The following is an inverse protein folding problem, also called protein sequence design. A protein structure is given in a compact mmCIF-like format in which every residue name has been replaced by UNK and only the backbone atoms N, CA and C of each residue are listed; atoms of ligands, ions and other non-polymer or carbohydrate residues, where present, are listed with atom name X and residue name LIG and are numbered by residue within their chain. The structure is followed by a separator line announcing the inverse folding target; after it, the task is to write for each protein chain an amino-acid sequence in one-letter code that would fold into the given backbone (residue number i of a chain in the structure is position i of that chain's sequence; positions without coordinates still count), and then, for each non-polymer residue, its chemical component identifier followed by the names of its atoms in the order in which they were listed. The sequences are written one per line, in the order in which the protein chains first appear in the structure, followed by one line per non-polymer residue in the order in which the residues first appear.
data_IF_900445308524
#
_entry.id   IF_900445308524
#
_cell.length_a   1.000
_cell.length_b   1.000
_cell.length_c   1.000
_cell.angle_alpha   90.00
_cell.angle_beta   90.00
_cell.angle_gamma   90.00
#
_symmetry.space_group_name_H-M   'P 1'
#
loop_
_entity.id
_entity.type
_entity.pdbx_description
1 polymer ?
#
# COMPACT_ATOMS: atom_id res chain seq x y z
N UNK A 1 -8.25 16.46 -9.75
CA UNK A 1 -6.87 16.86 -9.80
C UNK A 1 -5.91 16.12 -8.98
N UNK A 2 -5.28 14.87 -8.84
CA UNK A 2 -4.46 14.19 -7.93
C UNK A 2 -3.48 14.51 -7.59
N UNK A 3 -3.14 14.92 -6.42
CA UNK A 3 -1.86 15.64 -6.10
C UNK A 3 -0.93 14.33 -5.43
N UNK A 4 0.25 14.40 -5.87
CA UNK A 4 1.25 13.87 -5.35
C UNK A 4 3.20 14.50 -4.19
N UNK A 5 2.80 14.04 -3.28
CA UNK A 5 3.95 14.48 -2.66
C UNK A 5 5.15 13.86 -2.90
N UNK A 6 6.20 14.40 -3.05
CA UNK A 6 7.93 14.02 -3.57
C UNK A 6 8.30 14.41 -2.63
N UNK A 7 9.28 13.67 -1.81
CA UNK A 7 10.31 13.75 -0.42
C UNK A 7 11.65 13.06 -0.75
N UNK A 8 12.76 13.57 -0.79
CA UNK A 8 13.84 13.93 -1.22
C UNK A 8 14.68 14.75 -1.22
N UNK A 9 16.17 14.60 -0.30
CA UNK A 9 17.03 15.04 -0.14
C UNK A 9 17.84 15.90 -1.31
N UNK A 10 17.82 14.58 -2.53
CA UNK A 10 18.78 15.36 -3.46
C UNK A 10 16.84 15.65 -4.30
N UNK A 11 17.80 16.99 -4.42
CA UNK A 11 16.74 18.39 -5.63
C UNK A 11 16.39 17.97 -7.34
N UNK A 12 17.86 17.00 -7.43
CA UNK A 12 17.73 16.93 -8.77
C UNK A 12 16.83 15.46 -8.80
N UNK A 13 16.74 14.56 -8.11
CA UNK A 13 15.68 13.26 -8.16
C UNK A 13 14.77 14.04 -7.81
N UNK A 14 14.15 14.97 -7.32
CA UNK A 14 12.90 15.63 -6.62
C UNK A 14 12.12 16.01 -8.16
N UNK A 15 13.13 17.21 -9.07
CA UNK A 15 12.81 18.51 -10.54
C UNK A 15 12.51 17.00 -11.18
N UNK A 16 13.27 15.86 -11.23
CA UNK A 16 12.86 14.50 -12.22
C UNK A 16 11.63 13.83 -12.18
N UNK A 17 11.31 13.85 -10.68
CA UNK A 17 10.15 13.05 -10.73
C UNK A 17 9.06 14.10 -11.12
N UNK A 18 8.92 15.35 -10.66
CA UNK A 18 7.69 16.34 -10.91
C UNK A 18 7.87 16.07 -12.32
N UNK A 19 8.67 16.48 -13.16
CA UNK A 19 8.81 16.49 -14.63
C UNK A 19 7.86 15.41 -15.27
N UNK A 20 8.47 14.05 -14.78
CA UNK A 20 7.62 12.96 -15.36
C UNK A 20 5.70 12.87 -15.38
N UNK A 21 5.98 13.19 -13.59
CA UNK A 21 4.83 13.28 -12.91
C UNK A 21 3.95 14.60 -13.35
N UNK A 22 4.07 15.17 -13.27
CA UNK A 22 3.44 16.50 -14.04
C UNK A 22 3.02 16.37 -15.70
N UNK A 23 3.87 15.33 -16.05
CA UNK A 23 3.61 15.01 -17.74
C UNK A 23 2.24 14.36 -17.77
N UNK A 24 2.42 13.62 -16.99
CA UNK A 24 0.71 12.61 -16.58
C UNK A 24 -0.32 13.53 -16.17
N UNK A 25 -0.19 14.77 -16.00
CA UNK A 25 -1.50 15.59 -15.36
C UNK A 25 -1.77 15.57 -13.41
N UNK A 26 -0.88 15.25 -13.14
CA UNK A 26 -0.76 15.33 -11.79
C UNK A 26 -0.30 16.29 -11.19
N UNK A 27 -0.90 17.10 -9.83
CA UNK A 27 -0.13 18.18 -9.04
C UNK A 27 0.78 17.73 -8.48
N UNK A 28 2.17 18.06 -8.73
CA UNK A 28 3.27 17.83 -7.66
C UNK A 28 3.42 18.66 -6.58
N UNK A 29 3.96 18.23 -5.22
CA UNK A 29 4.35 18.91 -4.10
C UNK A 29 5.67 18.28 -3.53
N UNK A 30 6.49 19.08 -3.48
CA UNK A 30 8.18 18.75 -3.03
C UNK A 30 8.06 19.28 -1.53
N UNK A 31 9.13 18.03 -0.85
CA UNK A 31 9.61 18.61 0.26
C UNK A 31 11.34 17.99 0.21
N UNK A 32 12.24 18.25 0.81
CA UNK A 32 13.04 17.84 0.87
C UNK A 32 13.58 17.01 2.07
N UNK A 33 13.05 16.77 3.46
CA UNK A 33 13.27 15.85 4.46
C UNK A 33 12.00 15.61 4.92
N UNK A 34 11.61 14.47 5.66
CA UNK A 34 10.59 14.11 6.26
C UNK A 34 10.02 14.81 7.62
N UNK A 35 10.28 16.19 7.82
CA UNK A 35 9.56 17.47 8.50
C UNK A 35 8.84 17.93 7.43
N UNK A 36 9.58 18.50 6.44
CA UNK A 36 8.66 19.37 5.29
C UNK A 36 7.22 18.33 4.78
N UNK A 37 7.74 17.39 4.67
CA UNK A 37 6.73 16.22 3.92
C UNK A 37 5.81 16.22 5.20
N UNK A 38 6.06 15.89 6.26
CA UNK A 38 4.52 16.27 7.18
C UNK A 38 4.06 17.29 7.64
N UNK A 39 4.67 18.39 7.09
CA UNK A 39 4.61 20.15 7.55
C UNK A 39 3.34 19.68 5.88
N UNK A 40 3.72 19.73 4.91
CA UNK A 40 3.04 19.30 3.36
C UNK A 40 1.93 18.69 4.04
N UNK A 41 1.93 17.09 3.98
CA UNK A 41 0.55 16.50 4.64
C UNK A 41 -0.53 17.19 5.26
N UNK A 42 -0.09 17.92 6.45
CA UNK A 42 -0.73 18.92 7.39
C UNK A 42 -1.52 19.34 6.66
N UNK A 43 -1.23 20.70 5.49
CA UNK A 43 -1.62 21.44 4.86
C UNK A 43 -2.12 21.89 3.67
N UNK A 44 -2.21 20.66 2.83
CA UNK A 44 -2.62 20.29 1.92
C UNK A 44 -2.98 18.66 1.50
N UNK A 45 -4.15 18.93 0.84
CA UNK A 45 -4.77 17.46 0.57
C UNK A 45 -3.74 16.44 -0.54
N UNK A 46 -3.12 15.43 0.10
CA UNK A 46 -2.74 14.69 -0.79
C UNK A 46 -2.68 13.25 -1.17
N UNK A 47 -2.78 12.61 -2.29
CA UNK A 47 -3.29 11.70 -2.48
C UNK A 47 -2.18 10.37 -2.49
N UNK A 48 -1.12 10.91 -2.81
CA UNK A 48 -0.34 9.44 -2.65
C UNK A 48 1.20 10.22 -2.17
N UNK A 49 2.06 9.65 -1.16
CA UNK A 49 3.46 10.18 -1.24
C UNK A 49 5.06 9.10 -2.00
N UNK A 50 5.57 9.66 -2.16
CA UNK A 50 6.74 8.80 -2.96
C UNK A 50 7.98 9.42 -1.97
N UNK A 51 8.74 8.74 -1.35
CA UNK A 51 9.62 9.44 -0.42
C UNK A 51 10.49 8.37 0.04
N UNK A 52 12.13 9.29 -0.15
CA UNK A 52 13.21 8.61 0.34
C UNK A 52 13.49 7.89 1.42
N UNK A 53 14.40 7.13 1.52
CA UNK A 53 14.59 6.72 3.00
C UNK A 53 15.62 7.32 3.88
N UNK A 54 16.80 7.94 2.93
CA UNK A 54 17.90 8.39 3.76
C UNK A 54 17.97 10.46 3.36
N UNK A 55 17.26 10.54 4.67
CA UNK A 55 17.12 12.12 3.80
C UNK A 55 17.75 12.43 5.56
N UNK A 56 18.07 13.63 5.52
CA UNK A 56 18.66 14.54 7.07
C UNK A 56 17.53 14.85 7.81
N UNK A 57 17.74 15.43 8.85
CA UNK A 57 16.64 15.51 10.07
C UNK A 57 15.64 14.26 10.57
N UNK A 58 14.74 14.26 9.53
CA UNK A 58 14.01 12.91 9.75
C UNK A 58 14.07 12.39 8.37
N UNK A 59 14.38 11.04 8.76
CA UNK A 59 14.22 10.10 7.75
C UNK A 59 12.74 9.76 7.53
N UNK A 60 13.03 8.92 5.99
CA UNK A 60 11.77 8.91 5.29
C UNK A 60 11.04 7.69 6.07
N UNK A 61 11.82 6.43 6.99
CA UNK A 61 11.15 5.42 7.76
C UNK A 61 10.61 6.38 8.80
N UNK A 62 11.07 6.62 9.66
CA UNK A 62 10.47 7.39 10.41
C UNK A 62 9.51 8.16 10.10
N UNK A 63 9.40 9.33 9.20
CA UNK A 63 8.24 9.84 8.65
C UNK A 63 6.88 8.88 8.34
N UNK A 64 7.63 7.44 7.29
CA UNK A 64 6.38 6.84 7.13
C UNK A 64 5.52 6.31 8.45
N UNK A 65 6.07 6.08 9.73
CA UNK A 65 5.58 5.38 10.48
C UNK A 65 4.47 6.66 11.17
N UNK A 66 5.15 8.03 11.05
CA UNK A 66 4.33 8.91 11.76
C UNK A 66 2.60 9.21 10.85
N UNK A 67 3.62 8.96 9.58
CA UNK A 67 2.01 9.53 8.68
C UNK A 67 1.26 8.39 8.64
N UNK A 68 1.59 7.31 8.96
CA UNK A 68 0.57 6.00 9.66
C UNK A 68 -0.32 5.99 10.23
N UNK A 69 0.18 6.93 11.63
CA UNK A 69 -0.72 6.75 12.79
C UNK A 69 -1.93 7.63 12.24
N UNK A 70 -1.83 8.74 10.84
CA UNK A 70 -2.86 9.64 11.09
C UNK A 70 -3.61 8.95 9.43
N UNK A 71 -3.32 8.98 8.71
CA UNK A 71 -3.04 8.66 7.20
C UNK A 71 -2.91 7.16 6.65
N UNK A 72 -4.18 6.99 5.80
CA UNK A 72 -3.82 5.94 5.13
C UNK A 72 -3.55 5.91 3.55
N UNK A 73 -3.08 7.31 3.38
CA UNK A 73 -2.56 7.64 1.53
C UNK A 73 -1.51 6.47 1.44
N UNK A 74 -1.47 6.17 -0.16
CA UNK A 74 -0.41 5.28 -0.71
C UNK A 74 0.86 5.72 -0.86
N UNK A 75 1.58 4.96 0.21
CA UNK A 75 3.14 5.44 0.25
C UNK A 75 4.12 4.27 -0.43
N UNK A 76 5.34 5.11 -1.60
CA UNK A 76 5.68 4.15 -2.17
C UNK A 76 7.22 4.93 -1.33
N UNK A 77 8.36 4.14 -1.02
CA UNK A 77 9.63 4.25 -0.68
C UNK A 77 10.45 4.28 -1.86
N UNK A 78 11.47 5.07 -2.02
CA UNK A 78 12.63 5.40 -2.45
C UNK A 78 13.83 4.67 -1.53
N UNK A 79 14.62 3.92 -2.10
CA UNK A 79 15.66 3.55 -1.54
C UNK A 79 16.69 3.61 -2.59
N UNK A 80 18.45 3.67 -1.92
CA UNK A 80 20.01 2.84 -2.56
C UNK A 80 19.58 1.82 -2.40
N UNK A 81 19.66 1.28 -1.41
CA UNK A 81 19.38 -0.41 -1.03
C UNK A 81 18.88 -1.51 -1.49
N UNK A 82 19.21 -2.41 -2.30
CA UNK A 82 18.66 -3.16 -2.74
C UNK A 82 18.12 -4.78 -2.26
N UNK A 83 18.78 -4.57 -0.50
CA UNK A 83 19.35 -5.40 -0.12
C UNK A 83 17.64 -5.96 0.57
N UNK A 84 17.64 -7.07 0.56
CA UNK A 84 15.74 -7.49 0.74
C UNK A 84 15.59 -7.04 2.25
N UNK A 85 16.36 -7.10 3.66
CA UNK A 85 16.19 -6.55 4.98
C UNK A 85 15.43 -5.27 4.46
N UNK A 86 16.38 -4.33 3.47
CA UNK A 86 15.78 -2.62 3.33
C UNK A 86 14.28 -2.69 2.56
N UNK A 87 14.03 -3.68 1.48
CA UNK A 87 12.80 -3.59 1.48
C UNK A 87 11.97 -3.90 2.90
N UNK A 88 12.41 -5.29 3.40
CA UNK A 88 11.33 -5.40 4.82
C UNK A 88 11.29 -4.34 5.64
N UNK A 89 12.06 -4.02 5.93
CA UNK A 89 12.05 -2.29 6.42
C UNK A 89 11.27 -1.50 6.39
N UNK A 90 11.09 -1.25 4.97
CA UNK A 90 10.53 0.02 4.54
C UNK A 90 9.01 -0.51 4.47
N UNK A 91 8.52 -1.65 4.33
CA UNK A 91 7.03 -2.33 3.93
C UNK A 91 6.66 -2.97 5.69
N UNK A 92 7.70 -3.29 6.36
CA UNK A 92 7.39 -3.14 8.11
C UNK A 92 6.85 -2.13 8.48
N UNK A 93 7.47 -0.54 8.15
CA UNK A 93 6.73 0.83 8.44
C UNK A 93 5.23 1.26 8.31
N UNK A 94 4.72 0.28 7.11
CA UNK A 94 3.77 0.68 6.62
C UNK A 94 3.63 1.16 5.27
N UNK A 95 4.74 1.15 4.68
CA UNK A 95 5.17 1.70 2.90
C UNK A 95 4.00 0.43 1.89
N UNK A 96 3.50 1.32 0.73
CA UNK A 96 2.74 -0.09 0.08
C UNK A 96 3.17 -0.40 -0.63
N UNK A 97 4.75 0.35 -1.20
CA UNK A 97 5.24 0.03 -2.45
C UNK A 97 6.88 0.40 -1.93
N UNK A 98 7.75 -0.51 -3.01
CA UNK A 98 9.52 -0.30 -2.63
C UNK A 98 9.99 0.31 -4.21
N UNK A 99 11.04 1.11 -4.01
CA UNK A 99 11.48 1.17 -5.23
C UNK A 99 12.85 1.33 -5.37
N UNK A 100 13.57 1.10 -5.93
CA UNK A 100 15.14 0.86 -5.52
C UNK A 100 15.97 1.82 -6.44
N UNK A 101 16.91 2.57 -5.73
CA UNK A 101 17.66 3.62 -6.81
C UNK A 101 18.85 3.24 -7.08
N UNK A 102 19.37 3.23 -8.65
CA UNK A 102 18.81 3.82 -9.72
C UNK A 102 17.38 3.79 -10.40
N UNK A 103 15.52 4.17 -10.46
CA UNK A 103 15.02 3.77 -11.04
C UNK A 103 14.72 4.17 -12.88
N UNK A 104 14.24 3.38 -13.09
CA UNK A 104 13.29 4.37 -14.44
C UNK A 104 11.98 4.77 -14.31
N UNK A 105 12.00 6.19 -14.44
CA UNK A 105 11.23 6.78 -14.49
C UNK A 105 9.92 6.78 -14.43
N UNK A 106 9.72 5.99 -15.89
CA UNK A 106 8.65 5.36 -16.43
C UNK A 106 8.30 4.02 -15.67
N UNK A 107 9.27 3.10 -14.87
CA UNK A 107 8.40 2.18 -13.85
C UNK A 107 8.09 2.85 -12.60
N UNK A 108 8.30 4.16 -12.00
CA UNK A 108 7.92 5.04 -10.85
C UNK A 108 6.80 5.62 -11.37
N UNK A 109 6.29 5.98 -12.56
CA UNK A 109 5.48 6.72 -12.96
C UNK A 109 4.08 5.38 -13.03
N UNK A 110 4.31 4.05 -13.51
CA UNK A 110 3.14 2.76 -13.78
C UNK A 110 2.90 2.91 -12.44
N UNK A 111 4.08 2.37 -11.47
CA UNK A 111 3.25 2.36 -10.01
C UNK A 111 2.81 3.30 -8.90
N UNK A 112 3.02 4.80 -9.14
CA UNK A 112 2.09 5.97 -9.00
C UNK A 112 1.09 5.91 -9.40
N UNK A 113 1.21 6.00 -10.57
CA UNK A 113 -0.75 5.35 -11.18
C UNK A 113 -1.47 3.98 -10.97
N UNK A 114 -0.71 2.76 -10.92
CA UNK A 114 -1.49 1.94 -10.08
C UNK A 114 -1.84 1.97 -8.58
N UNK A 115 -1.12 2.79 -7.30
CA UNK A 115 -1.37 3.28 -6.41
C UNK A 115 -2.52 3.94 -6.24
N UNK A 116 -2.55 4.86 -7.33
CA UNK A 116 -3.78 6.17 -7.23
C UNK A 116 -4.48 5.43 -7.90
N UNK A 117 -4.78 4.78 -8.88
CA UNK A 117 -5.68 4.16 -9.40
C UNK A 117 -6.52 3.05 -7.85
N UNK A 118 -5.92 2.64 -7.46
CA UNK A 118 -6.42 1.57 -6.31
C UNK A 118 -6.97 2.44 -5.02
N UNK A 119 -6.58 4.00 -4.67
CA UNK A 119 -6.56 4.39 -3.75
C UNK A 119 -8.02 5.27 -4.75
N UNK A 120 -8.39 6.22 -5.60
CA UNK A 120 -8.98 6.74 -6.19
C UNK A 120 -10.53 5.62 -6.64
N UNK A 121 -10.25 4.89 -7.06
CA UNK A 121 -11.52 3.48 -7.03
C UNK A 121 -11.73 2.78 -5.90
N UNK A 122 -11.45 3.00 -4.39
CA UNK A 122 -12.25 3.13 -3.12
C UNK A 122 -13.39 3.97 -3.07
N UNK A 123 -13.30 5.02 -3.89
CA UNK A 123 -14.53 6.30 -3.86
C UNK A 123 -15.34 5.69 -4.70
N UNK A 124 -15.63 5.22 -5.64
CA UNK A 124 -16.35 5.49 -6.97
C UNK A 124 -16.32 4.14 -7.60
N UNK A 125 -18.03 2.76 -7.52
CA UNK A 125 -18.77 2.69 -8.06
C UNK A 125 -20.06 2.22 -7.24
N UNK A 126 -21.02 2.85 -8.25
CA UNK A 126 -22.53 2.49 -8.15
C UNK A 126 -22.50 1.16 -9.27
N UNK A 127 -22.48 -0.25 -8.61
CA UNK A 127 -23.22 -1.14 -8.84
C UNK A 127 -24.25 -1.88 -7.46
N UNK A 128 -25.46 -2.51 -7.90
CA UNK A 128 -26.76 -2.56 -6.93
C UNK A 128 -26.22 -4.04 -6.69
N UNK A 129 -26.35 -4.72 -5.01
CA UNK A 129 -26.69 -6.07 -4.18
C UNK A 129 -25.73 -6.96 -4.26
N UNK A 130 -24.67 -6.68 -4.61
CA UNK A 130 -23.16 -7.94 -4.29
C UNK A 130 -22.05 -6.83 -3.72
N UNK A 131 -22.12 -6.35 -2.94
CA UNK A 131 -21.06 -5.19 -2.05
C UNK A 131 -20.29 -5.49 -0.98
N UNK A 132 -21.36 -6.55 -0.38
CA UNK A 132 -20.95 -7.30 1.08
C UNK A 132 -20.50 -8.69 1.27
N UNK A 133 -19.34 -8.98 1.58
CA UNK A 133 -18.67 -10.32 1.49
C UNK A 133 -18.42 -10.31 2.67
N UNK A 134 -18.68 -11.33 3.46
CA UNK A 134 -18.73 -11.67 4.87
C UNK A 134 -17.76 -13.27 5.32
N UNK A 135 -16.61 -13.56 5.73
CA UNK A 135 -16.68 -14.83 6.05
C UNK A 135 -16.65 -14.88 7.57
N UNK A 136 -17.30 -15.38 8.41
CA UNK A 136 -17.76 -15.26 9.90
C UNK A 136 -17.83 -14.13 10.27
N UNK A 137 -17.40 -13.88 11.67
CA UNK A 137 -17.18 -12.31 11.84
C UNK A 137 -16.71 -11.00 11.21
N UNK A 138 -16.06 -11.61 10.25
CA UNK A 138 -14.94 -10.52 8.76
C UNK A 138 -15.97 -10.22 7.82
N UNK A 139 -16.32 -8.83 7.79
CA UNK A 139 -17.43 -8.11 7.02
C UNK A 139 -16.98 -7.08 6.55
N UNK A 140 -17.17 -7.12 5.11
CA UNK A 140 -16.31 -6.05 4.41
C UNK A 140 -17.56 -5.62 3.35
N UNK A 141 -17.75 -3.70 3.42
CA UNK A 141 -18.80 -3.48 2.22
C UNK A 141 -17.63 -2.85 1.46
N UNK A 142 -17.62 -3.73 -0.08
CA UNK A 142 -17.45 -2.82 -0.90
C UNK A 142 -17.27 -1.52 -1.63
N UNK A 143 -19.07 -1.66 -0.96
CA UNK A 143 -19.34 0.02 -2.07
C UNK A 143 -18.89 1.26 -0.82
N UNK A 144 -18.96 0.77 0.39
CA UNK A 144 -18.65 2.42 1.42
C UNK A 144 -17.17 1.93 1.84
N UNK A 145 -16.46 0.88 1.16
CA UNK A 145 -14.97 0.45 1.55
C UNK A 145 -14.61 0.27 3.20
N UNK A 146 -15.48 -0.33 3.41
CA UNK A 146 -15.28 -0.61 5.39
C UNK A 146 -15.51 -2.00 5.47
N UNK A 147 -14.35 -2.16 6.56
CA UNK A 147 -13.79 -3.49 7.17
C UNK A 147 -14.65 -3.58 8.50
N UNK A 148 -15.09 -4.44 8.85
CA UNK A 148 -15.51 -4.70 10.75
C UNK A 148 -14.97 -6.13 10.93
N UNK A 149 -14.70 -6.83 11.98
CA UNK A 149 -14.48 -7.56 12.42
C UNK A 149 -15.07 -7.74 13.89
N UNK A 150 -16.11 -9.13 13.96
CA UNK A 150 -16.90 -8.95 15.05
C UNK A 150 -18.09 -7.78 15.53
N UNK A 151 -18.15 -6.43 14.77
CA UNK A 151 -18.43 -5.33 14.51
C UNK A 151 -18.04 -4.13 14.25
N UNK A 152 -16.64 -4.25 15.02
CA UNK A 152 -15.52 -3.50 15.11
C UNK A 152 -14.81 -3.03 13.96
N UNK A 153 -15.22 -1.60 13.99
CA UNK A 153 -14.06 -1.13 12.37
C UNK A 153 -12.72 -1.46 12.62
N UNK A 154 -12.29 -1.94 11.25
CA UNK A 154 -10.56 -2.23 11.28
C UNK A 154 -10.12 -0.95 10.02
N UNK A 155 -9.40 -0.59 10.22
CA UNK A 155 -8.39 0.81 9.18
C UNK A 155 -7.16 -0.11 8.61
N UNK A 156 -7.59 -0.48 7.28
CA UNK A 156 -6.53 -0.69 6.69
C UNK A 156 -5.86 0.20 5.77
N UNK A 157 -4.58 0.16 4.75
CA UNK A 157 -3.95 0.35 3.90
C UNK A 157 -5.12 0.02 2.61
N UNK A 158 -4.59 0.97 1.54
CA UNK A 158 -5.60 0.82 0.14
C UNK A 158 -4.97 -1.03 -0.17
N UNK A 159 -3.83 -1.20 -0.16
CA UNK A 159 -2.97 -2.47 -0.22
C UNK A 159 -3.29 -3.70 0.16
N UNK A 160 -3.69 -3.37 1.61
CA UNK A 160 -4.30 -4.10 2.74
C UNK A 160 -5.50 -4.56 2.28
N UNK A 161 -6.20 -3.45 2.52
CA UNK A 161 -8.05 -3.84 1.82
C UNK A 161 -8.04 -4.09 0.63
N UNK A 162 -7.26 -4.47 -0.50
CA UNK A 162 -7.76 -4.96 -1.76
C UNK A 162 -7.04 -6.26 -1.84
N UNK A 163 -5.94 -6.40 -0.89
CA UNK A 163 -5.67 -8.12 -0.93
C UNK A 163 -6.83 -8.98 -0.04
N UNK A 164 -7.07 -8.63 1.21
CA UNK A 164 -8.34 -8.59 1.86
C UNK A 164 -9.50 -8.74 1.33
N UNK A 165 -9.64 -8.02 0.11
CA UNK A 165 -10.94 -8.37 -0.88
C UNK A 165 -10.62 -8.80 -1.87
N UNK A 166 -9.56 -9.16 -2.34
CA UNK A 166 -9.70 -10.66 -3.52
C UNK A 166 -9.62 -11.95 -2.57
N UNK A 167 -9.63 -11.93 -1.24
CA UNK A 167 -9.22 -13.27 -0.99
C UNK A 167 -10.71 -13.65 0.25
N UNK A 168 -11.07 -12.74 0.20
CA UNK A 168 -12.52 -12.60 0.65
C UNK A 168 -13.79 -12.93 -0.44
N UNK A 169 -13.40 -12.48 -1.18
CA UNK A 169 -14.61 -12.46 -2.13
C UNK A 169 -14.41 -13.93 -3.31
N UNK A 170 -12.97 -14.86 -2.97
CA UNK A 170 -12.90 -16.19 -3.63
C UNK A 170 -12.56 -17.13 -2.15
N UNK A 171 -13.46 -17.47 -1.17
CA UNK A 171 -13.31 -17.59 -0.50
C UNK A 171 -13.35 -19.77 -0.34
N UNK A 172 -12.18 -20.26 0.02
CA UNK A 172 -11.65 -21.74 -0.17
C UNK A 172 -10.87 -21.48 -1.34
N UNK A 173 -10.41 -20.79 -2.36
CA UNK A 173 -9.77 -20.59 -3.28
C UNK A 173 -8.47 -20.39 -2.75
N UNK A 174 -6.87 -20.87 -2.65
CA UNK A 174 -5.71 -20.70 -2.33
C UNK A 174 -5.61 -19.84 -3.80
N UNK A 175 -4.75 -18.87 -3.59
CA UNK A 175 -4.09 -17.62 -4.24
C UNK A 175 -2.35 -17.71 -4.05
N UNK A 176 -1.69 -18.19 -5.32
CA UNK A 176 -0.19 -18.16 -4.72
C UNK A 176 0.34 -16.53 -4.41
N UNK A 177 1.56 -16.42 -3.91
CA UNK A 177 1.96 -15.61 -3.74
C UNK A 177 2.23 -14.20 -5.00
N UNK A 178 2.75 -14.94 -6.14
CA UNK A 178 2.45 -14.54 -7.41
C UNK A 178 1.04 -13.77 -7.79
N UNK A 179 -0.21 -14.56 -7.49
CA UNK A 179 -1.30 -14.39 -8.07
C UNK A 179 -1.64 -13.19 -7.64
N UNK A 180 -1.54 -13.12 -5.97
CA UNK A 180 -1.81 -12.51 -5.45
C UNK A 180 -1.16 -10.79 -5.88
N UNK A 181 0.21 -10.82 -5.57
CA UNK A 181 1.16 -9.63 -6.50
C UNK A 181 0.40 -9.36 -7.56
N UNK A 182 0.40 -10.10 -8.81
CA UNK A 182 0.14 -9.87 -10.26
C UNK A 182 -1.68 -9.07 -10.04
N UNK A 183 -2.65 -9.85 -9.77
CA UNK A 183 -3.85 -9.58 -9.14
C UNK A 183 -3.58 -7.87 -8.66
N UNK A 184 -3.03 -7.71 -7.78
CA UNK A 184 -3.23 -6.56 -6.53
C UNK A 184 -1.74 -5.06 -7.49
N UNK A 185 -1.07 -5.41 -7.63
CA UNK A 185 0.19 -4.84 -8.53
C UNK A 185 -0.22 -4.78 -9.75
N UNK A 186 -0.81 -5.45 -10.60
CA UNK A 186 -0.76 -5.47 -12.12
C UNK A 186 0.39 -5.29 -13.11
N UNK A 187 1.74 -6.16 -12.05
CA UNK A 187 3.00 -6.22 -12.34
C UNK A 187 3.33 -7.73 -12.76
N UNK A 188 4.23 -8.06 -13.38
CA UNK A 188 5.00 -9.59 -13.10
C UNK A 188 5.85 -9.74 -11.58
N UNK A 189 5.16 -10.81 -11.42
CA UNK A 189 6.04 -11.23 -9.79
C UNK A 189 7.33 -11.43 -9.53
N UNK A 190 8.03 -10.38 -9.99
CA UNK A 190 9.52 -10.37 -9.53
C UNK A 190 9.97 -9.64 -8.17
N UNK A 191 10.71 -10.66 -7.56
CA UNK A 191 10.50 -10.27 -6.08
C UNK A 191 9.45 -10.00 -5.26
N UNK A 192 8.27 -10.85 -5.04
CA UNK A 192 6.76 -10.41 -4.77
C UNK A 192 6.50 -10.93 -4.11
N UNK A 193 8.12 -12.02 -3.25
CA UNK A 193 7.08 -12.89 -1.97
C UNK A 193 7.56 -12.13 -0.71
N UNK A 194 8.50 -11.23 -0.58
CA UNK A 194 9.01 -10.59 0.40
C UNK A 194 7.33 -9.45 0.47
N UNK A 195 6.80 -8.77 -0.21
CA UNK A 195 5.76 -7.83 -0.53
C UNK A 195 4.58 -8.18 0.20
N UNK A 196 4.07 -9.49 -0.66
CA UNK A 196 2.69 -9.79 -0.19
C UNK A 196 3.15 -10.44 1.34
N UNK A 197 4.41 -11.29 1.52
CA UNK A 197 3.95 -11.92 3.24
C UNK A 197 4.02 -10.92 3.83
N UNK A 198 4.70 -9.58 4.04
CA UNK A 198 4.46 -8.64 4.77
C UNK A 198 2.90 -7.73 5.03
N UNK A 199 2.28 -7.28 3.84
CA UNK A 199 0.80 -6.64 3.92
C UNK A 199 0.56 -8.58 4.40
N UNK A 200 0.60 -9.22 4.32
CA UNK A 200 -0.79 -10.22 5.11
C UNK A 200 -0.68 -10.62 6.55
N UNK A 201 0.66 -10.25 6.85
CA UNK A 201 0.64 -10.31 8.28
C UNK A 201 0.28 -8.72 9.03
N UNK A 202 0.56 -7.92 8.15
CA UNK A 202 -0.37 -6.66 8.64
C UNK A 202 -1.61 -6.63 8.92
N UNK A 203 -2.38 -7.23 7.87
CA UNK A 203 -3.80 -7.67 7.70
C UNK A 203 -3.92 -8.41 8.62
N UNK A 204 -3.15 -9.48 8.94
CA UNK A 204 -3.31 -10.31 10.34
C UNK A 204 -3.29 -9.98 11.74
N UNK A 205 -2.42 -8.90 11.38
CA UNK A 205 -2.15 -7.78 12.92
C UNK A 205 -3.76 -7.04 13.32
N UNK A 206 -4.22 -6.84 12.32
CA UNK A 206 -5.45 -5.68 12.31
C UNK A 206 -6.70 -6.38 12.31
N UNK A 207 -6.85 -7.66 11.71
CA UNK A 207 -8.71 -8.49 11.68
C UNK A 207 -8.35 -9.84 12.41
N UNK A 208 -6.98 -10.44 12.80
CA UNK A 208 -7.18 -11.69 13.90
C UNK A 208 -7.03 -11.11 15.41
N UNK A 209 -7.58 -12.10 15.95
CA UNK A 209 -7.21 -11.79 17.57
C UNK A 209 -5.66 -12.44 17.72
N UNK A 210 -5.16 -13.43 17.38
CA UNK A 210 -3.95 -13.67 17.20
C UNK A 210 -3.19 -14.07 16.28
N UNK A 211 -2.15 -13.24 15.61
CA UNK A 211 -1.82 -13.42 13.85
C UNK A 211 -1.33 -14.61 13.98
N UNK A 212 -0.52 -15.42 14.92
CA UNK A 212 0.20 -16.50 14.82
C UNK A 212 -0.73 -17.61 14.49
N UNK A 213 -1.55 -17.42 15.35
CA UNK A 213 -3.04 -18.62 15.02
C UNK A 213 -4.18 -17.40 14.30
N UNK A 214 -3.94 -17.86 12.99
CA UNK A 214 -5.37 -16.86 12.52
C UNK A 214 -6.31 -17.23 12.39
N UNK A 215 -7.89 -16.66 12.12
CA UNK A 215 -9.06 -17.62 12.21
C UNK A 215 -9.89 -17.23 10.86
N UNK A 216 -9.25 -16.43 10.22
CA UNK A 216 -9.93 -15.61 8.67
C UNK A 216 -8.47 -15.85 7.38
N UNK A 217 -7.81 -15.16 7.87
CA UNK A 217 -6.49 -15.03 6.16
C UNK A 217 -5.63 -16.68 6.68
N UNK A 218 -5.78 -17.70 6.53
CA UNK A 218 -4.68 -19.20 6.41
C UNK A 218 -3.41 -19.12 5.98
N UNK A 219 -2.66 -19.39 5.70
CA UNK A 219 -1.20 -19.90 4.79
C UNK A 219 -1.55 -21.33 4.57
N UNK A 220 -1.20 -21.90 3.28
CA UNK A 220 -1.38 -22.95 2.81
C UNK A 220 0.33 -23.11 2.58
N UNK A 221 0.88 -23.96 3.03
CA UNK A 221 2.22 -23.88 2.73
C UNK A 221 2.81 -24.58 1.81
N UNK A 222 3.47 -23.90 1.18
CA UNK A 222 3.93 -23.81 -0.18
C UNK A 222 3.42 -23.35 -1.21
N UNK A 223 1.93 -23.38 -0.97
CA UNK A 223 0.90 -22.61 -1.70
C UNK A 223 1.37 -21.28 -1.83
N UNK A 224 0.21 -20.59 -0.83
CA UNK A 224 -0.14 -19.13 -0.75
C UNK A 224 -0.95 -18.80 0.50
N UNK A 225 -1.62 -18.42 -0.11
CA UNK A 225 -2.62 -17.55 1.27
C UNK A 225 -4.22 -18.06 0.65
N UNK A 226 -5.50 -18.04 1.39
CA UNK A 226 -6.73 -18.07 1.56
C UNK A 226 -7.49 -17.63 2.60
N UNK A 227 -8.85 -17.38 2.40
CA UNK A 227 -9.78 -17.34 3.37
C UNK A 227 -10.36 -18.84 3.14
N UNK A 228 -11.03 -19.05 4.54
CA UNK A 228 -11.95 -20.10 4.87
C UNK A 228 -12.60 -20.05 4.13
N UNK A 229 -13.61 -20.65 3.55
CA UNK A 229 -15.25 -20.66 3.51
C UNK A 229 -15.89 -21.38 4.97
N UNK A 230 -17.02 -20.58 5.72
CA UNK A 230 -17.44 -20.35 6.63
C UNK A 230 -18.72 -20.78 6.56
#
# INVERSE_FOLDING_TARGET
METILVCDDDREIVEAIDIYLSQEGYKVLKAYDGIEALEVLKNNEVHLLVIDVMMPRLDGLRATLKIRQESSIPIIILSAKSEDADKILGLNVGADDYVTKPFNPLELTARVKSQLRRYTKLGNKTAVNDSIYQAGGLVINDELKEVTVDGEHVKLTPIEYNILLLLVKNQGKVFSINQIYESIWNEEAIGADITVAVHIRHIREKIEGNPNDPRYLKVVWGVGYMIEKQ
#
